data_IF_290147596819
#
_entry.id   IF_290147596819
#
_cell.length_a   1.000
_cell.length_b   1.000
_cell.length_c   1.000
_cell.angle_alpha   90.00
_cell.angle_beta   90.00
_cell.angle_gamma   90.00
#
_symmetry.space_group_name_H-M   'P 1'
#
loop_
_entity.id
_entity.type
_entity.pdbx_description
1 polymer ?
#
# COMPACT_ATOMS: atom_id res chain seq x y z
N UNK A 1 25.62 4.79 -27.64
CA UNK A 1 23.88 5.26 -27.09
C UNK A 1 24.12 4.13 -25.57
N UNK A 2 23.23 4.26 -24.62
CA UNK A 2 23.49 3.64 -22.96
C UNK A 2 22.43 2.52 -23.61
N UNK A 3 22.59 1.35 -23.14
CA UNK A 3 22.17 0.46 -23.41
C UNK A 3 20.92 0.49 -22.20
N UNK A 4 19.51 -0.42 -23.30
CA UNK A 4 18.28 -0.07 -22.27
C UNK A 4 18.47 -1.18 -20.98
N UNK A 5 18.20 0.03 -19.42
CA UNK A 5 18.21 -1.35 -18.62
C UNK A 5 16.66 -1.97 -18.35
N UNK A 6 16.58 -3.65 -18.60
CA UNK A 6 15.82 -3.79 -18.65
C UNK A 6 15.13 -4.73 -16.77
N UNK A 7 14.28 -4.22 -16.30
CA UNK A 7 13.72 -4.52 -14.90
C UNK A 7 12.14 -4.68 -15.41
N UNK A 8 12.54 -6.31 -14.32
CA UNK A 8 11.50 -6.98 -14.59
C UNK A 8 11.00 -7.86 -13.06
N UNK A 9 8.94 -6.84 -12.89
CA UNK A 9 8.59 -6.60 -11.69
C UNK A 9 7.28 -7.72 -11.42
N UNK A 10 7.86 -8.56 -10.62
CA UNK A 10 7.01 -9.81 -9.82
C UNK A 10 6.43 -9.69 -8.65
N UNK A 11 5.02 -10.05 -8.75
CA UNK A 11 4.93 -10.35 -6.99
C UNK A 11 3.26 -8.93 -6.98
N UNK A 12 3.26 -8.49 -7.67
CA UNK A 12 2.31 -7.67 -7.91
C UNK A 12 1.12 -8.58 -8.58
N UNK A 13 -0.35 -8.08 -8.72
CA UNK A 13 -1.14 -8.35 -9.50
C UNK A 13 -1.15 -8.05 -10.57
N UNK A 14 -0.49 -6.91 -11.05
CA UNK A 14 -0.15 -6.46 -12.51
C UNK A 14 -0.66 -4.83 -12.63
N UNK A 15 -0.72 -4.52 -13.57
CA UNK A 15 -1.10 -3.07 -14.14
C UNK A 15 -2.16 -3.23 -15.31
N UNK A 16 -3.10 -2.50 -15.38
CA UNK A 16 -3.27 -1.34 -14.82
C UNK A 16 -3.58 -1.53 -13.53
N UNK A 17 -3.73 -0.64 -12.33
CA UNK A 17 -3.46 -0.82 -10.91
C UNK A 17 -4.61 -0.65 -10.65
N UNK A 18 -5.77 -1.76 -10.21
CA UNK A 18 -7.47 -1.51 -9.66
C UNK A 18 -7.73 -1.37 -8.52
N UNK A 19 -6.75 -1.90 -7.98
CA UNK A 19 -6.66 -2.03 -6.42
C UNK A 19 -5.44 -2.72 -5.09
N UNK A 20 -4.80 -1.97 -4.18
CA UNK A 20 -3.33 -2.62 -3.74
C UNK A 20 -1.99 -1.63 -4.37
N UNK A 21 -1.37 -1.90 -2.79
CA UNK A 21 -0.48 -0.96 -2.73
C UNK A 21 0.81 -1.15 -3.66
N UNK A 22 1.31 -2.16 -4.06
CA UNK A 22 1.76 -2.76 -4.93
C UNK A 22 1.38 -2.44 -6.11
N UNK A 23 0.16 -2.62 -6.93
CA UNK A 23 -0.06 -2.55 -7.93
C UNK A 23 -0.04 -0.66 -8.39
N UNK A 24 -0.89 0.01 -7.14
CA UNK A 24 -0.63 1.15 -7.99
C UNK A 24 0.91 2.10 -7.42
N UNK A 25 1.97 1.66 -6.75
CA UNK A 25 3.15 1.64 -7.04
C UNK A 25 3.88 1.08 -8.67
N UNK A 26 3.24 -0.16 -8.84
CA UNK A 26 4.29 -0.60 -10.49
C UNK A 26 3.30 0.40 -10.98
N UNK A 27 1.91 0.59 -11.37
CA UNK A 27 1.40 1.69 -11.98
C UNK A 27 2.29 3.28 -12.03
N UNK A 28 2.14 3.71 -10.90
CA UNK A 28 2.91 4.79 -11.10
C UNK A 28 3.92 5.10 -11.85
N UNK A 29 4.93 3.87 -11.41
CA UNK A 29 6.48 3.78 -11.61
C UNK A 29 6.24 3.81 -12.97
N UNK A 30 5.74 2.95 -13.91
CA UNK A 30 5.82 3.00 -15.03
C UNK A 30 5.26 3.91 -15.94
N UNK A 31 4.25 4.44 -15.62
CA UNK A 31 3.97 5.85 -16.10
C UNK A 31 4.85 7.15 -16.01
N UNK A 32 5.59 7.09 -14.90
CA UNK A 32 6.83 7.88 -14.53
C UNK A 32 8.08 7.82 -15.45
N UNK A 33 8.05 6.61 -15.99
CA UNK A 33 9.30 6.55 -17.03
C UNK A 33 8.51 6.41 -18.40
N UNK A 34 7.35 6.63 -18.64
CA UNK A 34 6.55 6.16 -19.99
C UNK A 34 7.70 7.01 -21.20
N UNK A 35 7.83 6.52 -22.10
CA UNK A 35 8.89 6.84 -22.93
C UNK A 35 10.54 7.33 -22.91
N UNK A 36 10.97 6.96 -21.28
CA UNK A 36 12.66 6.51 -20.80
C UNK A 36 13.03 5.59 -21.95
N UNK A 37 13.72 6.46 -23.02
CA UNK A 37 14.31 5.00 -24.11
C UNK A 37 15.71 4.37 -22.89
N UNK A 38 16.44 4.94 -21.91
CA UNK A 38 17.09 3.68 -21.11
C UNK A 38 16.31 2.52 -19.70
N UNK A 39 15.10 2.94 -19.74
CA UNK A 39 14.53 1.39 -19.27
C UNK A 39 13.45 1.29 -19.77
N UNK A 40 13.18 -0.20 -19.81
CA UNK A 40 12.12 -1.23 -19.87
C UNK A 40 11.83 -2.26 -18.93
N UNK A 41 10.20 -1.93 -18.86
CA UNK A 41 9.36 -2.02 -17.49
C UNK A 41 9.35 -3.99 -18.34
N UNK A 42 9.08 -4.59 -17.37
CA UNK A 42 8.69 -5.70 -17.73
C UNK A 42 7.60 -6.31 -16.42
N UNK A 43 6.19 -6.59 -16.39
CA UNK A 43 5.46 -6.54 -15.17
C UNK A 43 4.37 -7.95 -15.09
N UNK A 44 4.75 -8.93 -14.54
CA UNK A 44 4.04 -10.12 -14.57
C UNK A 44 2.76 -9.66 -14.04
N UNK A 45 1.35 -9.67 -14.86
CA UNK A 45 -0.08 -9.74 -14.60
C UNK A 45 -0.96 -10.80 -14.17
N UNK A 46 -1.01 -10.72 -13.48
CA UNK A 46 -1.79 -12.08 -13.10
C UNK A 46 -3.46 -12.09 -13.69
N UNK A 47 -3.84 -13.22 -14.27
CA UNK A 47 -4.91 -13.35 -15.55
C UNK A 47 -5.44 -15.21 -15.58
N UNK A 48 -6.85 -14.76 -15.78
CA UNK A 48 -7.13 -15.78 -16.43
C UNK A 48 -6.83 -16.80 -17.49
N UNK A 49 -5.97 -16.20 -18.46
CA UNK A 49 -5.59 -16.60 -19.71
C UNK A 49 -4.23 -16.44 -20.28
N UNK A 50 -2.78 -16.54 -20.74
CA UNK A 50 -2.00 -16.23 -21.18
C UNK A 50 -2.17 -15.26 -22.17
N UNK A 51 -0.74 -14.55 -22.04
CA UNK A 51 -1.27 -13.65 -23.30
C UNK A 51 0.11 -12.27 -23.02
N UNK A 52 0.19 -11.19 -24.40
CA UNK A 52 0.54 -10.26 -23.85
C UNK A 52 0.27 -8.92 -24.21
N UNK A 53 0.15 -7.71 -23.20
CA UNK A 53 -0.57 -6.35 -23.50
C UNK A 53 1.11 -5.33 -23.60
N UNK A 54 1.10 -3.82 -23.88
CA UNK A 54 1.99 -2.98 -23.66
C UNK A 54 1.20 -1.82 -22.69
N UNK A 55 1.41 -0.66 -21.37
CA UNK A 55 0.63 -0.23 -21.01
C UNK A 55 1.71 0.19 -20.22
N UNK A 56 1.44 1.89 -19.99
CA UNK A 56 2.54 2.82 -19.76
C UNK A 56 4.00 2.54 -20.34
N UNK A 57 4.41 2.25 -21.85
CA UNK A 57 5.49 1.72 -22.19
C UNK A 57 6.48 0.81 -21.87
N UNK A 58 5.36 -0.60 -20.71
CA UNK A 58 6.05 -1.41 -19.89
C UNK A 58 5.50 -2.80 -20.66
N UNK A 59 6.14 -3.78 -21.19
CA UNK A 59 5.49 -4.97 -21.30
C UNK A 59 5.13 -5.81 -20.43
N UNK A 60 3.75 -6.33 -20.23
CA UNK A 60 2.55 -6.53 -19.54
C UNK A 60 2.60 -7.85 -20.25
N UNK A 61 2.78 -9.18 -19.23
CA UNK A 61 2.73 -10.49 -19.50
C UNK A 61 1.79 -10.66 -18.41
N UNK A 62 0.79 -11.90 -18.92
CA UNK A 62 -0.36 -12.32 -18.12
C UNK A 62 0.25 -13.97 -17.56
N UNK A 63 0.52 -14.49 -16.40
CA UNK A 63 0.24 -15.81 -15.67
C UNK A 63 -0.67 -15.97 -15.12
N UNK A 64 -1.15 -17.18 -15.75
CA UNK A 64 -2.15 -18.01 -15.36
C UNK A 64 -1.45 -19.10 -14.43
N UNK A 65 -2.35 -19.09 -13.55
CA UNK A 65 -2.17 -20.01 -12.06
C UNK A 65 -3.90 -20.68 -11.77
N UNK A 66 -3.55 -21.94 -11.53
CA UNK A 66 -4.93 -22.62 -10.73
C UNK A 66 -5.30 -21.76 -9.50
N UNK A 67 -6.34 -21.33 -9.09
CA UNK A 67 -6.71 -21.42 -7.69
C UNK A 67 -6.75 -22.67 -6.53
N UNK A 68 -5.74 -22.27 -6.04
CA UNK A 68 -5.36 -22.95 -4.71
C UNK A 68 -5.59 -22.80 -3.68
N UNK A 69 -6.13 -21.25 -3.08
CA UNK A 69 -6.62 -20.30 -2.24
C UNK A 69 -5.15 -19.61 -1.79
N UNK A 70 -4.60 -19.75 -0.82
CA UNK A 70 -3.38 -19.02 -0.06
C UNK A 70 -2.04 -19.26 -0.45
N UNK A 71 -1.81 -20.32 -1.36
CA UNK A 71 -1.14 -20.53 -1.93
C UNK A 71 -0.83 -20.20 -3.47
N UNK A 72 -2.10 -20.21 -4.09
CA UNK A 72 -1.84 -19.34 -5.58
C UNK A 72 -0.75 -18.25 -5.36
N UNK A 73 -0.71 -17.32 -5.02
CA UNK A 73 0.04 -15.96 -4.95
C UNK A 73 1.94 -16.68 -4.83
N UNK A 74 2.36 -17.94 -4.13
CA UNK A 74 3.34 -18.17 -4.35
C UNK A 74 4.14 -18.90 -5.80
N UNK A 75 2.72 -19.77 -6.13
CA UNK A 75 2.40 -20.41 -7.02
C UNK A 75 2.90 -19.26 -8.34
N UNK A 76 1.86 -18.13 -8.70
CA UNK A 76 1.94 -17.20 -9.39
C UNK A 76 3.63 -16.92 -9.60
N UNK A 77 4.05 -16.12 -8.44
CA UNK A 77 5.06 -15.59 -8.27
C UNK A 77 6.37 -16.75 -8.82
N UNK A 78 6.30 -17.78 -8.46
CA UNK A 78 7.11 -19.08 -9.52
C UNK A 78 7.10 -18.94 -10.59
N UNK A 79 5.60 -19.39 -11.18
CA UNK A 79 5.37 -19.16 -12.63
C UNK A 79 6.14 -17.94 -13.15
N UNK A 80 6.13 -16.72 -12.63
CA UNK A 80 6.49 -15.38 -13.08
C UNK A 80 7.56 -15.78 -13.56
N UNK A 81 9.07 -15.71 -12.90
CA UNK A 81 10.15 -15.73 -12.49
C UNK A 81 10.23 -16.89 -13.24
N UNK A 82 9.84 -18.08 -13.53
CA UNK A 82 9.79 -19.23 -14.68
C UNK A 82 9.67 -18.82 -15.97
N UNK A 83 8.99 -17.53 -16.41
CA UNK A 83 8.56 -17.04 -17.48
C UNK A 83 9.93 -15.63 -17.68
N UNK A 84 10.43 -15.31 -16.87
CA UNK A 84 11.05 -13.54 -16.51
C UNK A 84 13.01 -15.01 -16.96
N UNK A 85 12.99 -15.79 -16.57
CA UNK A 85 14.06 -16.47 -17.02
C UNK A 85 14.11 -16.77 -18.34
N UNK A 86 13.23 -17.37 -18.88
CA UNK A 86 13.02 -17.35 -20.32
C UNK A 86 13.00 -16.38 -21.23
N UNK A 87 12.54 -15.84 -21.05
CA UNK A 87 12.27 -14.29 -21.94
C UNK A 87 13.91 -13.66 -21.77
N UNK A 88 14.56 -13.82 -21.06
CA UNK A 88 15.75 -12.72 -20.45
C UNK A 88 17.03 -14.12 -21.64
N UNK A 89 16.33 -15.27 -21.04
CA UNK A 89 17.56 -16.03 -22.51
C UNK A 89 17.10 -16.08 -23.17
N UNK A 90 15.60 -16.35 -24.16
CA UNK A 90 15.37 -16.39 -25.40
C UNK A 90 15.83 -15.19 -26.48
N UNK A 91 15.32 -13.77 -25.94
CA UNK A 91 16.13 -12.24 -25.96
C UNK A 91 17.30 -11.70 -25.69
N UNK A 92 18.02 -12.79 -25.27
CA UNK A 92 19.20 -12.28 -24.99
C UNK A 92 19.46 -10.90 -24.18
N UNK A 93 18.41 -10.75 -23.15
CA UNK A 93 18.96 -9.90 -22.49
C UNK A 93 20.02 -9.90 -21.58
N UNK A 94 20.56 -8.54 -21.29
CA UNK A 94 21.95 -8.43 -20.69
C UNK A 94 21.46 -7.64 -19.37
N UNK A 95 22.09 -7.88 -18.44
CA UNK A 95 22.03 -7.79 -17.11
C UNK A 95 20.65 -7.15 -16.63
N UNK A 96 19.99 -8.32 -16.69
CA UNK A 96 18.50 -7.76 -16.26
C UNK A 96 18.31 -7.71 -14.65
N UNK A 97 17.59 -6.59 -14.71
CA UNK A 97 17.39 -6.43 -13.06
C UNK A 97 15.74 -7.52 -13.03
N UNK A 98 15.61 -8.19 -11.80
CA UNK A 98 14.01 -8.84 -11.34
C UNK A 98 14.36 -8.78 -10.03
N UNK A 99 12.84 -7.63 -10.14
CA UNK A 99 12.14 -7.20 -8.90
C UNK A 99 11.32 -7.96 -8.33
N UNK A 100 11.42 -8.77 -7.26
CA UNK A 100 10.22 -9.47 -6.56
C UNK A 100 10.09 -8.27 -5.07
N UNK A 101 8.52 -8.17 -5.42
CA UNK A 101 7.97 -7.57 -4.34
C UNK A 101 6.63 -8.47 -3.91
N UNK A 102 7.23 -8.40 -2.23
CA UNK A 102 7.51 -8.98 -1.03
C UNK A 102 7.84 -10.47 -0.81
N UNK A 103 7.87 -11.25 0.50
CA UNK A 103 8.88 -12.42 0.79
C UNK A 103 7.94 -13.76 0.86
N UNK A 104 7.55 -14.14 -0.36
CA UNK A 104 6.48 -15.02 -0.47
C UNK A 104 7.17 -16.61 -1.26
N UNK A 105 8.24 -16.41 -1.95
CA UNK A 105 8.96 -17.38 -2.28
C UNK A 105 10.06 -18.17 -1.97
N UNK A 106 10.24 -17.68 -0.55
CA UNK A 106 12.00 -18.40 0.53
C UNK A 106 12.18 -19.24 0.10
N UNK A 107 11.45 -20.68 0.03
CA UNK A 107 12.00 -22.15 -0.61
C UNK A 107 12.47 -21.72 -2.12
N UNK A 108 12.15 -21.06 -2.84
CA UNK A 108 12.32 -21.50 -4.60
C UNK A 108 13.73 -19.87 -4.61
N UNK A 109 13.69 -19.38 -3.33
CA UNK A 109 14.40 -18.04 -3.48
C UNK A 109 15.96 -17.95 -4.12
N UNK A 110 16.50 -18.96 -3.51
CA UNK A 110 18.03 -19.47 -3.90
C UNK A 110 18.65 -19.85 -5.60
N UNK A 111 17.57 -20.45 -5.51
CA UNK A 111 17.06 -21.42 -7.03
C UNK A 111 17.09 -20.23 -8.30
N UNK A 112 16.45 -19.09 -7.79
CA UNK A 112 15.96 -18.39 -8.85
C UNK A 112 17.41 -17.46 -8.70
N UNK A 113 17.55 -17.07 -7.78
CA UNK A 113 18.93 -15.99 -7.81
C UNK A 113 20.39 -16.64 -8.86
N UNK A 114 20.07 -17.87 -8.52
CA UNK A 114 21.34 -18.56 -9.07
C UNK A 114 20.97 -18.57 -10.80
N UNK A 115 20.20 -19.04 -11.49
CA UNK A 115 19.46 -19.09 -12.01
C UNK A 115 19.62 -17.56 -12.89
N UNK A 116 19.24 -16.71 -12.02
CA UNK A 116 19.40 -15.29 -13.03
C UNK A 116 20.67 -14.15 -12.85
N UNK A 117 21.63 -14.81 -11.96
CA UNK A 117 22.93 -14.42 -12.06
C UNK A 117 23.35 -15.16 -13.63
N UNK A 118 23.46 -16.75 -13.24
CA UNK A 118 23.76 -17.46 -14.49
C UNK A 118 23.52 -16.61 -15.91
N UNK A 119 22.85 -15.80 -15.99
CA UNK A 119 21.54 -15.05 -17.48
C UNK A 119 22.53 -13.90 -17.08
N UNK A 120 23.25 -13.51 -16.11
CA UNK A 120 24.25 -12.31 -16.02
C UNK A 120 23.36 -11.08 -15.41
N UNK A 121 22.02 -11.53 -14.50
CA UNK A 121 21.35 -10.71 -13.91
C UNK A 121 21.41 -10.11 -12.31
N UNK A 122 20.45 -9.48 -11.88
CA UNK A 122 20.44 -9.54 -10.83
C UNK A 122 19.22 -9.69 -10.21
N UNK A 123 18.60 -9.85 -8.92
CA UNK A 123 17.92 -10.38 -8.02
C UNK A 123 17.45 -9.42 -6.72
N UNK A 124 16.48 -8.34 -7.29
CA UNK A 124 16.12 -7.28 -6.05
C UNK A 124 14.73 -7.65 -5.25
N UNK A 125 14.27 -7.66 -4.14
CA UNK A 125 13.21 -7.84 -3.27
C UNK A 125 13.24 -6.56 -2.36
N UNK A 126 11.72 -6.23 -2.52
CA UNK A 126 11.03 -5.23 -1.60
C UNK A 126 10.62 -6.60 -0.48
N UNK A 127 10.95 -5.90 0.92
CA UNK A 127 10.76 -6.77 1.94
C UNK A 127 9.42 -7.48 2.44
N UNK A 128 8.65 -6.25 2.07
CA UNK A 128 7.15 -5.57 2.50
C UNK A 128 7.68 -5.36 3.97
N UNK A 129 6.12 -5.38 4.58
CA UNK A 129 6.23 -4.63 5.63
C UNK A 129 5.77 -5.74 6.88
N UNK A 130 6.30 -6.59 7.70
CA UNK A 130 6.02 -7.72 8.72
C UNK A 130 5.21 -8.44 8.19
N UNK A 131 4.74 -8.61 7.41
CA UNK A 131 3.59 -9.25 6.79
C UNK A 131 2.66 -11.11 8.02
N UNK A 132 4.37 -11.54 8.56
CA UNK A 132 4.01 -12.63 9.37
C UNK A 132 3.25 -11.92 10.26
N UNK A 133 3.27 -10.71 11.00
CA UNK A 133 2.46 -9.99 11.56
C UNK A 133 1.07 -9.70 11.69
N UNK A 134 0.70 -9.82 10.99
CA UNK A 134 -0.88 -9.47 10.37
C UNK A 134 -1.67 -10.78 11.10
N UNK A 135 -3.12 -10.07 11.55
CA UNK A 135 -3.57 -11.05 12.09
C UNK A 135 -4.76 -12.05 11.30
N UNK A 136 -4.71 -11.27 9.58
CA UNK A 136 -5.49 -12.37 9.36
C UNK A 136 -5.14 -13.50 8.89
N UNK A 137 -3.71 -13.61 9.68
CA UNK A 137 -2.78 -14.99 8.94
C UNK A 137 -3.16 -16.38 10.43
N UNK A 138 -2.98 -17.45 9.87
CA UNK A 138 -2.93 -18.15 11.23
C UNK A 138 -1.35 -18.51 11.48
N UNK A 139 -1.08 -18.91 12.73
CA UNK A 139 0.17 -19.38 13.50
C UNK A 139 1.07 -20.11 12.46
N UNK A 140 0.61 -21.37 11.64
CA UNK A 140 1.26 -21.90 10.55
C UNK A 140 1.85 -20.94 9.58
N UNK A 141 0.74 -20.31 8.83
CA UNK A 141 0.87 -19.07 8.08
C UNK A 141 2.00 -18.08 8.39
N UNK A 142 1.69 -17.59 9.55
CA UNK A 142 2.89 -16.66 10.15
C UNK A 142 4.42 -16.92 10.19
N UNK A 143 4.74 -18.33 10.51
CA UNK A 143 6.14 -19.18 10.15
C UNK A 143 6.34 -19.20 9.34
N UNK A 144 5.49 -19.85 8.17
CA UNK A 144 5.99 -19.53 6.93
C UNK A 144 6.63 -18.26 6.11
N UNK A 145 5.38 -17.42 6.37
CA UNK A 145 6.41 -16.06 6.24
C UNK A 145 7.30 -15.48 6.84
N UNK A 146 7.73 -15.80 8.34
CA UNK A 146 8.90 -15.32 8.59
C UNK A 146 9.65 -16.24 8.23
N UNK A 147 9.75 -17.42 8.10
CA UNK A 147 10.78 -18.33 7.77
C UNK A 147 11.31 -18.03 5.71
N UNK A 148 10.17 -17.48 5.25
CA UNK A 148 10.50 -16.85 3.53
C UNK A 148 10.87 -16.23 3.62
N UNK A 149 10.98 -14.81 4.27
CA UNK A 149 11.33 -13.67 4.91
C UNK A 149 12.95 -13.32 4.95
N UNK A 150 13.35 -14.92 6.07
CA UNK A 150 14.53 -14.90 6.46
C UNK A 150 15.41 -15.54 4.97
N UNK A 151 14.75 -16.23 4.21
CA UNK A 151 15.35 -17.43 3.36
C UNK A 151 15.68 -15.68 1.79
N UNK A 152 14.75 -15.20 1.54
CA UNK A 152 14.95 -14.40 0.84
C UNK A 152 15.72 -12.97 0.98
N UNK A 153 15.70 -12.95 2.25
CA UNK A 153 17.20 -11.63 2.52
C UNK A 153 18.50 -12.26 2.47
N UNK A 154 18.60 -13.74 2.71
CA UNK A 154 19.87 -14.36 2.13
C UNK A 154 20.40 -14.78 0.98
N UNK A 155 19.07 -14.48 0.04
CA UNK A 155 19.18 -15.07 -1.36
C UNK A 155 18.45 -13.95 -2.14
N UNK A 156 18.59 -12.76 -1.67
CA UNK A 156 18.98 -11.51 -2.70
C UNK A 156 19.68 -11.29 -3.46
N UNK A 157 20.65 -9.86 -4.17
CA UNK A 157 21.60 -8.98 -4.29
C UNK A 157 21.27 -7.66 -3.32
N UNK A 158 20.12 -7.46 -3.72
CA UNK A 158 19.65 -5.95 -2.52
C UNK A 158 17.76 -6.45 -1.97
N UNK A 159 17.80 -5.82 -1.10
CA UNK A 159 16.49 -5.52 -0.60
C UNK A 159 16.38 -3.93 -0.64
N UNK A 160 15.35 -3.31 -1.47
CA UNK A 160 15.02 -2.08 -1.97
C UNK A 160 13.52 -1.94 -0.47
N UNK A 161 13.76 -1.31 0.17
CA UNK A 161 13.26 -0.83 1.36
C UNK A 161 12.37 0.48 1.30
N UNK A 162 10.79 0.19 1.38
CA UNK A 162 10.32 1.60 1.15
C UNK A 162 9.76 2.36 2.44
N UNK A 163 10.35 1.65 3.65
CA UNK A 163 10.40 2.58 4.86
C UNK A 163 12.01 2.27 5.61
N UNK A 164 12.43 3.20 6.14
CA UNK A 164 13.85 3.64 6.66
C UNK A 164 13.27 2.40 8.19
N UNK A 165 12.09 2.30 8.39
CA UNK A 165 11.85 1.18 9.93
C UNK A 165 11.97 -0.17 9.63
N UNK A 166 11.49 -0.37 7.85
CA UNK A 166 11.59 -1.91 7.53
C UNK A 166 13.25 -1.92 7.26
N UNK A 167 14.02 -0.81 6.82
CA UNK A 167 15.51 -1.05 6.55
C UNK A 167 16.06 -1.43 8.15
N UNK A 168 15.52 -0.73 8.82
CA UNK A 168 16.30 -0.90 10.72
C UNK A 168 16.17 -2.23 10.95
N UNK A 169 14.58 -2.81 10.37
CA UNK A 169 13.99 -3.86 10.72
C UNK A 169 15.06 -4.83 10.44
N UNK A 170 15.28 -5.02 9.17
CA UNK A 170 15.92 -5.82 8.05
C UNK A 170 17.72 -6.11 8.77
N UNK A 171 18.10 -4.67 9.28
CA UNK A 171 19.26 -5.18 9.91
C UNK A 171 19.37 -5.15 11.41
N UNK A 172 18.30 -5.30 12.05
CA UNK A 172 18.48 -5.49 13.36
C UNK A 172 17.73 -7.50 13.35
N UNK A 173 17.02 -7.56 12.50
CA UNK A 173 16.78 -9.00 12.79
C UNK A 173 18.15 -10.36 11.52
N UNK A 174 18.75 -9.51 10.58
CA UNK A 174 18.94 -10.26 9.94
C UNK A 174 20.59 -10.14 10.13
N UNK A 175 21.17 -9.15 10.45
CA UNK A 175 22.61 -8.81 10.29
C UNK A 175 23.33 -9.89 11.36
N UNK A 176 24.42 -10.45 11.13
CA UNK A 176 25.32 -11.00 11.91
C UNK A 176 26.82 -10.78 12.01
N UNK A 177 27.55 -11.46 12.64
CA UNK A 177 29.33 -11.15 12.36
C UNK A 177 29.77 -11.80 11.14
N UNK A 178 28.60 -12.44 10.34
CA UNK A 178 29.52 -13.14 8.82
C UNK A 178 28.20 -12.66 7.86
N UNK A 179 27.37 -12.02 8.48
CA UNK A 179 26.35 -11.41 6.93
C UNK A 179 25.82 -9.92 7.55
N UNK A 180 25.43 -9.62 6.78
CA UNK A 180 25.06 -8.10 6.17
C UNK A 180 24.37 -8.47 5.04
N UNK A 181 22.59 -8.35 5.23
CA UNK A 181 22.00 -7.89 3.54
C UNK A 181 22.27 -6.42 3.39
N UNK A 182 22.21 -6.10 2.26
CA UNK A 182 22.49 -5.04 1.18
C UNK A 182 20.85 -4.48 1.12
N UNK A 183 21.31 -3.51 1.82
CA UNK A 183 19.82 -2.45 1.34
C UNK A 183 20.11 -1.00 0.97
N UNK A 184 18.60 -0.58 0.50
CA UNK A 184 18.23 0.82 -0.12
C UNK A 184 17.31 1.07 0.18
N UNK A 185 17.46 2.16 0.84
CA UNK A 185 16.22 3.22 0.92
C UNK A 185 15.79 3.80 0.15
N UNK A 186 14.27 3.46 -0.40
CA UNK A 186 13.93 3.95 -1.88
C UNK A 186 12.16 4.61 -1.02
N UNK A 187 11.69 5.73 -0.73
CA UNK A 187 10.82 5.97 -0.36
C UNK A 187 9.36 5.99 -1.83
N UNK A 188 8.36 5.48 -1.33
CA UNK A 188 7.34 5.52 -2.44
C UNK A 188 7.01 7.08 -2.26
N UNK A 189 6.90 7.61 -3.71
CA UNK A 189 6.56 8.63 -4.05
C UNK A 189 4.44 8.76 -3.71
N UNK A 190 4.78 9.82 -3.59
CA UNK A 190 3.00 10.40 -3.54
C UNK A 190 2.71 11.27 -4.75
N UNK A 191 1.52 11.40 -5.09
CA UNK A 191 0.73 12.29 -5.96
C UNK A 191 0.63 13.92 -5.38
N UNK A 192 0.95 14.95 -5.13
CA UNK A 192 0.91 16.17 -4.10
C UNK A 192 -0.17 16.91 -5.36
N UNK A 193 -0.37 17.01 -6.43
CA UNK A 193 -1.52 17.45 -7.06
C UNK A 193 -2.46 18.02 -6.60
N UNK A 194 -3.53 18.77 -6.54
CA UNK A 194 -4.75 18.94 -6.45
C UNK A 194 -5.72 19.02 -7.57
N UNK A 195 -7.19 17.86 -6.85
CA UNK A 195 -7.74 17.81 -7.55
C UNK A 195 -7.95 18.96 -8.90
N UNK A 196 -8.49 18.33 -10.30
CA UNK A 196 -8.38 19.29 -11.54
C UNK A 196 -10.13 19.11 -11.17
N UNK A 197 -10.47 18.78 -10.73
CA UNK A 197 -11.81 19.19 -10.06
C UNK A 197 -12.15 20.64 -8.98
N UNK A 198 -13.50 21.43 -9.82
CA UNK A 198 -13.50 22.46 -9.32
C UNK A 198 -14.66 22.48 -7.78
N UNK A 199 -14.68 22.48 -6.96
CA UNK A 199 -15.50 22.67 -5.74
C UNK A 199 -17.16 22.60 -5.44
N UNK A 200 -17.43 23.46 -6.74
CA UNK A 200 -18.88 22.89 -7.27
C UNK A 200 -19.13 21.89 -8.38
N UNK A 201 -18.01 21.08 -8.75
CA UNK A 201 -18.29 20.21 -9.52
C UNK A 201 -19.14 18.99 -9.47
N UNK A 202 -20.53 18.31 -10.43
CA UNK A 202 -21.40 18.05 -10.28
C UNK A 202 -21.16 16.53 -9.53
N UNK A 203 -19.97 15.52 -9.81
CA UNK A 203 -19.73 14.35 -9.48
C UNK A 203 -19.38 14.89 -7.59
N UNK A 204 -18.92 15.53 -7.26
CA UNK A 204 -17.98 15.61 -6.09
C UNK A 204 -19.48 16.46 -5.24
N UNK A 205 -20.39 17.73 -5.59
CA UNK A 205 -21.57 17.90 -5.23
C UNK A 205 -22.67 16.88 -4.82
N UNK A 206 -22.79 16.01 -6.27
CA UNK A 206 -23.54 14.69 -5.84
C UNK A 206 -23.02 13.86 -4.86
N UNK A 207 -21.39 13.31 -5.25
CA UNK A 207 -21.32 12.44 -4.09
C UNK A 207 -21.23 13.11 -2.60
N UNK A 208 -21.30 13.86 -2.17
CA UNK A 208 -21.82 14.44 -0.92
C UNK A 208 -23.53 15.01 -0.43
N UNK A 209 -23.97 15.09 -1.83
CA UNK A 209 -25.91 14.99 -1.34
C UNK A 209 -26.33 13.56 -1.54
N UNK A 210 -25.26 12.63 -2.04
CA UNK A 210 -25.69 10.73 -2.57
C UNK A 210 -25.29 10.47 -0.79
N UNK A 211 -24.26 10.90 0.03
CA UNK A 211 -24.25 10.51 1.42
C UNK A 211 -24.46 11.22 2.68
N UNK A 212 -25.01 12.74 1.93
CA UNK A 212 -25.36 13.43 3.16
C UNK A 212 -24.17 14.43 3.87
N UNK A 213 -23.34 14.28 3.30
CA UNK A 213 -21.82 15.37 3.59
C UNK A 213 -21.83 16.48 2.98
N UNK A 214 -20.99 17.00 3.71
CA UNK A 214 -20.40 18.64 3.31
C UNK A 214 -19.27 18.80 3.22
N UNK A 215 -18.51 20.18 2.44
CA UNK A 215 -17.39 20.05 2.38
C UNK A 215 -17.06 21.01 3.78
N UNK A 216 -15.84 20.22 4.32
CA UNK A 216 -15.11 20.43 5.63
C UNK A 216 -16.23 20.26 6.37
N UNK A 217 -16.82 19.48 6.16
CA UNK A 217 -17.93 18.88 7.56
C UNK A 217 -17.75 17.52 7.97
N UNK A 218 -16.60 16.76 7.45
CA UNK A 218 -16.23 15.05 7.78
C UNK A 218 -15.03 15.16 8.04
N UNK A 219 -14.29 14.27 8.37
CA UNK A 219 -13.34 13.32 8.44
C UNK A 219 -13.71 12.32 7.90
N UNK A 220 -12.35 11.63 7.19
CA UNK A 220 -12.39 10.85 6.43
C UNK A 220 -10.99 9.75 6.84
N UNK A 221 -11.46 8.37 6.26
CA UNK A 221 -10.78 7.42 6.29
C UNK A 221 -10.84 6.50 4.90
N UNK A 222 -9.51 6.52 4.29
CA UNK A 222 -9.43 5.59 3.40
C UNK A 222 -8.81 4.31 3.22
N UNK A 223 -8.63 3.71 2.87
CA UNK A 223 -8.28 2.02 3.62
C UNK A 223 -9.02 0.86 3.08
N UNK A 224 -8.18 -0.55 3.25
CA UNK A 224 -8.76 -1.29 3.25
C UNK A 224 -9.49 -1.80 4.70
N UNK A 225 -10.92 -2.27 4.52
CA UNK A 225 -12.08 -2.48 5.69
C UNK A 225 -10.81 -4.20 6.07
N UNK A 226 -10.37 -4.15 7.57
CA UNK A 226 -9.64 -5.39 7.78
C UNK A 226 -9.09 -4.55 9.49
N UNK A 227 -9.32 -5.71 9.88
CA UNK A 227 -8.90 -5.38 11.82
C UNK A 227 -7.05 -4.40 12.27
N UNK A 228 -6.42 -4.65 11.22
CA UNK A 228 -5.55 -3.91 11.33
C UNK A 228 -5.31 -2.25 11.15
N UNK A 229 -6.42 -1.90 10.41
CA UNK A 229 -6.45 -0.55 10.20
C UNK A 229 -7.29 -0.21 11.43
N UNK A 230 -7.48 -0.45 12.25
CA UNK A 230 -7.98 -0.19 14.01
C UNK A 230 -9.38 0.73 13.42
N UNK A 231 -10.31 0.24 12.65
CA UNK A 231 -11.25 0.86 12.86
C UNK A 231 -12.64 0.83 13.77
N UNK A 232 -12.38 -0.25 14.52
CA UNK A 232 -13.47 -0.24 15.57
C UNK A 232 -13.07 0.78 16.90
N UNK A 233 -11.51 1.29 16.96
CA UNK A 233 -10.47 2.30 17.61
C UNK A 233 -11.15 3.47 17.21
N UNK A 234 -11.07 3.84 16.39
CA UNK A 234 -11.36 4.94 15.64
C UNK A 234 -13.02 5.49 15.61
N UNK A 235 -13.77 4.04 15.38
CA UNK A 235 -15.74 4.45 15.49
C UNK A 235 -15.95 4.37 17.32
N UNK A 236 -14.99 3.88 17.65
CA UNK A 236 -15.42 4.31 19.13
C UNK A 236 -15.42 5.43 19.78
N UNK A 237 -14.04 5.33 19.27
CA UNK A 237 -13.28 7.36 19.81
C UNK A 237 -14.21 8.31 19.31
N UNK A 238 -14.47 8.28 18.04
CA UNK A 238 -15.58 8.98 17.20
C UNK A 238 -16.64 9.24 18.07
N UNK A 239 -17.19 7.84 18.07
CA UNK A 239 -18.64 8.27 19.01
C UNK A 239 -18.71 8.69 19.90
N UNK A 240 -17.40 8.58 20.86
CA UNK A 240 -17.27 9.16 22.19
C UNK A 240 -17.07 10.88 22.32
N UNK A 241 -16.58 11.37 20.65
CA UNK A 241 -16.25 12.54 20.89
C UNK A 241 -17.40 13.78 20.74
N UNK A 242 -17.41 15.03 21.13
CA UNK A 242 -18.33 15.61 20.85
C UNK A 242 -18.74 16.32 19.56
N UNK A 243 -18.02 16.42 18.79
CA UNK A 243 -17.68 16.68 17.21
C UNK A 243 -19.17 16.38 16.58
N UNK A 244 -19.36 17.79 15.86
CA UNK A 244 -20.98 18.14 15.22
C UNK A 244 -20.63 17.89 13.71
N UNK A 245 -19.29 16.97 13.39
CA UNK A 245 -19.12 16.57 11.88
C UNK A 245 -19.31 15.52 11.63
N UNK A 246 -19.40 14.62 10.38
CA UNK A 246 -19.77 13.32 9.88
C UNK A 246 -18.35 12.62 9.88
N UNK A 247 -18.42 11.33 9.96
CA UNK A 247 -17.10 10.40 9.90
C UNK A 247 -17.83 9.23 8.40
N UNK A 248 -16.74 9.96 7.14
CA UNK A 248 -17.02 9.10 6.00
C UNK A 248 -15.56 8.14 5.76
N UNK A 249 -16.21 6.96 5.52
CA UNK A 249 -15.15 5.68 5.30
C UNK A 249 -15.53 5.08 4.03
N UNK A 250 -14.44 5.69 3.27
CA UNK A 250 -14.16 5.37 1.81
C UNK A 250 -13.40 3.91 2.17
N UNK A 251 -14.44 2.51 1.87
CA UNK A 251 -13.82 1.15 1.97
C UNK A 251 -14.75 0.20 1.25
N UNK A 252 -13.45 -1.02 0.68
CA UNK A 252 -14.91 -1.68 0.33
C UNK A 252 -14.96 -3.09 1.32
N UNK A 253 -16.18 -3.11 2.14
CA UNK A 253 -16.86 -3.39 2.99
C UNK A 253 -16.88 -4.81 3.23
N UNK A 254 -16.25 -5.74 3.78
CA UNK A 254 -16.81 -6.62 4.16
C UNK A 254 -18.21 -7.49 5.32
N UNK A 255 -18.30 -7.90 4.85
CA UNK A 255 -19.57 -8.37 6.13
C UNK A 255 -20.03 -8.93 6.74
N UNK A 256 -18.83 -9.84 6.51
CA UNK A 256 -18.46 -10.22 8.20
C UNK A 256 -17.74 -9.68 9.40
N UNK A 257 -16.99 -9.02 8.90
CA UNK A 257 -16.23 -7.94 9.70
C UNK A 257 -16.91 -6.51 10.36
N UNK A 258 -18.02 -6.22 9.36
CA UNK A 258 -19.05 -5.36 9.61
C UNK A 258 -20.18 -5.47 10.67
N UNK A 259 -20.09 -7.24 10.11
CA UNK A 259 -21.12 -7.44 11.71
C UNK A 259 -20.79 -7.55 12.75
N UNK A 260 -19.19 -7.80 12.64
CA UNK A 260 -18.48 -7.83 14.28
C UNK A 260 -18.74 -6.23 14.71
N UNK A 261 -17.96 -5.56 13.84
CA UNK A 261 -17.92 -4.46 14.01
C UNK A 261 -19.49 -3.84 14.80
N UNK A 262 -20.44 -3.80 14.29
CA UNK A 262 -21.53 -3.16 14.43
C UNK A 262 -21.80 -4.39 16.06
N UNK A 263 -21.93 -5.44 16.28
CA UNK A 263 -21.99 -5.99 17.66
C UNK A 263 -20.92 -5.46 18.68
N UNK A 264 -20.02 -5.16 18.49
CA UNK A 264 -18.82 -4.45 19.59
C UNK A 264 -19.22 -3.17 19.59
N UNK A 265 -19.44 -2.23 18.65
CA UNK A 265 -19.44 -0.66 18.54
C UNK A 265 -20.64 -0.33 18.62
N UNK A 266 -21.83 -0.55 18.12
CA UNK A 266 -23.38 -0.63 17.71
C UNK A 266 -22.52 1.40 17.14
N UNK A 267 -22.52 1.27 15.82
CA UNK A 267 -22.23 2.10 15.21
C UNK A 267 -23.49 2.71 14.38
N UNK A 268 -24.27 2.03 14.05
CA UNK A 268 -25.60 2.06 13.17
C UNK A 268 -26.29 3.25 14.20
N UNK A 269 -26.02 3.24 15.58
CA UNK A 269 -26.81 4.51 16.30
C UNK A 269 -26.24 5.70 16.38
N UNK A 270 -25.39 6.04 15.65
CA UNK A 270 -24.36 7.18 15.25
C UNK A 270 -24.91 7.79 14.07
N UNK A 271 -25.47 8.42 13.97
CA UNK A 271 -25.98 8.83 12.39
C UNK A 271 -24.98 9.85 11.63
N UNK A 272 -23.80 10.24 12.49
CA UNK A 272 -22.76 10.63 11.53
C UNK A 272 -21.32 9.90 11.03
N UNK A 273 -21.53 8.54 11.62
CA UNK A 273 -20.83 6.96 10.77
C UNK A 273 -21.26 6.78 9.14
N UNK A 274 -20.66 7.28 8.43
CA UNK A 274 -21.22 6.75 7.31
C UNK A 274 -20.27 6.30 6.21
N UNK A 275 -20.45 4.77 6.12
CA UNK A 275 -20.02 4.01 5.11
C UNK A 275 -20.52 4.26 3.31
N UNK A 276 -19.39 4.82 2.94
CA UNK A 276 -19.94 5.53 1.50
C UNK A 276 -19.26 4.79 0.52
N UNK A 277 -19.02 3.66 0.46
CA UNK A 277 -18.58 2.65 -0.19
C UNK A 277 -17.41 2.74 -0.75
N UNK A 278 -16.89 2.48 -1.62
CA UNK A 278 -15.31 2.48 -2.55
C UNK A 278 -15.85 3.86 -3.50
N UNK A 279 -14.74 4.68 -4.26
CA UNK A 279 -14.34 5.32 -4.61
C UNK A 279 -13.24 5.42 -5.78
N UNK A 280 -13.38 4.81 -7.07
CA UNK A 280 -12.82 4.24 -7.94
C UNK A 280 -11.80 5.84 -9.08
N UNK A 281 -12.94 6.47 -9.16
CA UNK A 281 -12.50 8.05 -9.73
C UNK A 281 -11.03 8.70 -9.19
N UNK A 282 -10.26 8.71 -9.16
CA UNK A 282 -8.88 9.39 -8.97
C UNK A 282 -9.07 10.85 -8.97
N UNK A 283 -9.78 11.61 -9.72
CA UNK A 283 -9.83 12.75 -9.06
C UNK A 283 -11.25 13.33 -8.51
N UNK A 284 -12.08 12.43 -8.51
CA UNK A 284 -13.40 12.63 -7.38
C UNK A 284 -13.23 12.18 -5.94
N UNK A 285 -12.03 11.23 -5.86
CA UNK A 285 -11.17 10.77 -4.44
C UNK A 285 -10.11 11.60 -3.72
N UNK A 286 -9.12 12.39 -4.96
CA UNK A 286 -8.61 13.57 -4.69
C UNK A 286 -9.84 15.06 -3.91
N UNK A 287 -10.67 14.95 -4.57
CA UNK A 287 -10.95 16.19 -4.28
C UNK A 287 -12.51 15.89 -2.66
N UNK A 288 -12.63 14.56 -2.75
CA UNK A 288 -13.14 14.24 -1.28
C UNK A 288 -12.38 14.32 -0.22
N UNK A 289 -10.86 13.66 -0.79
CA UNK A 289 -9.39 14.35 0.38
C UNK A 289 -9.59 15.86 0.42
N UNK A 290 -9.29 16.69 -0.30
CA UNK A 290 -9.27 18.05 -0.25
C UNK A 290 -10.22 18.94 0.25
N UNK A 291 -10.95 18.38 0.68
CA UNK A 291 -13.07 18.85 1.60
C UNK A 291 -12.97 18.10 2.16
N UNK A 292 -12.18 17.14 3.03
CA UNK A 292 -12.22 16.73 4.19
C UNK A 292 -11.76 17.79 5.39
N UNK A 293 -12.46 17.31 6.41
CA UNK A 293 -11.83 18.63 7.40
C UNK A 293 -10.68 18.00 7.89
N UNK A 294 -10.62 16.42 8.38
CA UNK A 294 -9.23 16.06 8.75
C UNK A 294 -9.16 14.44 8.05
N UNK A 295 -8.58 13.48 8.56
CA UNK A 295 -8.20 12.52 7.93
C UNK A 295 -7.94 11.56 8.95
N UNK A 296 -8.19 10.10 9.11
CA UNK A 296 -7.66 9.54 9.91
C UNK A 296 -7.30 8.38 9.60
N UNK A 297 -6.00 8.28 10.03
CA UNK A 297 -5.03 7.06 9.61
C UNK A 297 -4.83 5.91 10.62
N UNK A 298 -5.74 4.44 10.53
CA UNK A 298 -5.06 4.00 11.60
C UNK A 298 -4.79 2.85 11.42
N UNK A 299 -4.02 2.97 10.66
CA UNK A 299 -2.51 1.65 9.72
C UNK A 299 -1.77 1.36 10.74
N UNK A 300 -1.64 -0.28 10.84
CA UNK A 300 -0.81 -0.27 12.18
C UNK A 300 0.57 -1.34 11.72
N UNK A 301 0.28 -2.37 10.67
CA UNK A 301 1.13 -2.83 10.16
C UNK A 301 1.58 -3.14 8.64
N UNK A 302 2.75 -3.14 8.50
CA UNK A 302 3.73 -2.78 7.07
C UNK A 302 4.56 -1.87 6.63
N UNK A 303 5.35 -1.33 6.13
CA UNK A 303 5.68 0.11 5.73
C UNK A 303 5.24 0.59 5.27
N UNK A 304 5.60 1.80 4.25
CA UNK A 304 4.69 3.41 3.49
C UNK A 304 3.05 2.73 3.08
N UNK A 305 2.68 3.58 3.86
CA UNK A 305 1.26 3.36 3.16
C UNK A 305 0.75 4.12 1.94
N UNK A 306 0.45 3.91 0.69
CA UNK A 306 0.09 5.46 -0.56
C UNK A 306 -0.84 6.06 -0.04
N UNK A 307 -2.36 5.47 0.49
CA UNK A 307 -3.43 5.97 1.22
C UNK A 307 -2.97 7.73 2.01
N UNK A 308 -1.45 7.06 2.92
CA UNK A 308 -1.34 8.06 4.05
C UNK A 308 -0.56 9.14 3.12
N UNK A 309 0.53 8.34 2.11
CA UNK A 309 1.07 9.91 0.99
C UNK A 309 0.23 10.79 0.43
N UNK A 310 -0.85 10.11 -0.10
CA UNK A 310 -2.23 10.91 -0.88
C UNK A 310 -2.94 11.58 0.07
N UNK A 311 -3.32 11.28 1.59
CA UNK A 311 -3.85 12.19 2.50
C UNK A 311 -2.90 13.23 2.99
N UNK A 312 -1.67 12.97 3.43
CA UNK A 312 -0.83 14.14 3.19
C UNK A 312 -0.74 15.21 2.03
N UNK A 313 -0.74 14.93 0.82
CA UNK A 313 -0.58 15.52 -0.36
C UNK A 313 -1.71 16.47 -0.46
N UNK A 314 -3.24 15.95 0.26
CA UNK A 314 -4.46 16.70 -0.21
C UNK A 314 -5.03 17.19 1.20
N UNK A 315 -4.88 16.41 1.86
CA UNK A 315 -5.85 17.26 3.20
C UNK A 315 -4.89 17.60 4.34
N UNK A 316 -5.11 18.99 4.72
CA UNK A 316 -4.56 19.96 5.83
C UNK A 316 -4.62 19.33 7.21
N UNK A 317 -5.21 18.63 7.69
CA UNK A 317 -5.19 17.91 9.05
C UNK A 317 -5.19 16.32 9.06
N UNK A 318 -4.51 15.94 9.31
CA UNK A 318 -3.98 14.40 10.00
C UNK A 318 -3.55 14.09 11.41
N UNK A 319 -4.74 12.58 11.35
CA UNK A 319 -4.94 12.42 12.79
C UNK A 319 -4.57 10.90 12.52
N UNK A 320 -3.07 10.36 12.84
CA UNK A 320 -2.71 9.30 12.68
C UNK A 320 -2.32 8.54 13.82
N UNK A 321 -2.61 6.97 13.61
CA UNK A 321 -2.25 6.01 14.49
C UNK A 321 -0.26 6.45 14.64
N UNK A 322 -0.18 6.48 16.39
CA UNK A 322 1.17 6.69 16.93
C UNK A 322 2.43 5.83 16.28
N UNK A 323 2.62 4.86 15.42
CA UNK A 323 3.25 4.03 14.85
C UNK A 323 4.74 4.11 14.09
N UNK A 324 5.94 3.89 14.03
CA UNK A 324 7.26 3.92 13.41
C UNK A 324 6.97 4.58 12.38
N UNK A 325 6.22 3.85 11.45
CA UNK A 325 6.07 3.92 9.79
C UNK A 325 5.53 5.30 9.54
N UNK A 326 4.35 5.86 10.31
CA UNK A 326 3.87 6.96 10.61
C UNK A 326 4.19 7.86 11.00
N UNK A 327 4.96 8.00 11.84
CA UNK A 327 6.25 9.17 12.18
C UNK A 327 6.92 9.35 11.21
N UNK A 328 7.61 8.26 10.36
CA UNK A 328 8.75 8.21 9.66
C UNK A 328 8.04 9.20 8.36
N UNK A 329 6.49 9.16 8.15
CA UNK A 329 6.52 9.75 6.70
C UNK A 329 5.97 11.12 6.85
N UNK A 330 4.94 11.47 8.11
CA UNK A 330 4.40 12.42 8.33
C UNK A 330 5.40 13.28 9.16
N UNK A 331 6.40 12.82 9.65
CA UNK A 331 7.28 13.50 10.72
C UNK A 331 6.11 14.57 11.77
N UNK A 332 6.67 15.90 11.59
CA UNK A 332 5.73 16.84 12.24
C UNK A 332 4.70 17.25 11.86
N UNK A 333 3.86 16.86 10.55
CA UNK A 333 2.60 17.12 9.72
C UNK A 333 1.72 16.67 9.88
N UNK A 334 1.79 16.09 10.90
CA UNK A 334 0.38 15.41 11.63
C UNK A 334 0.14 15.08 13.04
N UNK A 335 -1.14 15.09 13.79
CA UNK A 335 -1.80 14.29 14.87
C UNK A 335 -1.23 13.18 15.28
N UNK A 336 -0.77 12.56 16.29
CA UNK A 336 -0.73 11.62 16.62
C UNK A 336 -1.28 10.77 17.82
N UNK A 337 -2.22 9.88 17.45
CA UNK A 337 -2.97 9.28 18.40
C UNK A 337 -2.74 8.04 18.94
N UNK A 338 -2.98 7.37 20.23
CA UNK A 338 -2.79 6.23 20.40
C UNK A 338 -4.15 5.00 20.47
N UNK A 339 -4.04 3.93 20.82
CA UNK A 339 -5.27 3.08 21.13
C UNK A 339 -5.90 3.17 22.41
N UNK A 340 -5.00 3.99 23.53
CA UNK A 340 -5.47 3.96 24.93
C UNK A 340 -7.37 4.73 24.66
N UNK A 341 -8.15 3.74 25.55
CA UNK A 341 -9.80 5.06 25.39
C UNK A 341 -9.08 6.14 25.37
N UNK A 342 -10.04 7.09 24.83
CA UNK A 342 -10.40 8.39 25.06
C UNK A 342 -9.04 9.02 23.92
N UNK A 343 -8.61 9.05 23.98
CA UNK A 343 -6.89 9.41 23.62
C UNK A 343 -7.30 9.90 22.37
N UNK A 344 -7.72 9.03 20.89
CA UNK A 344 -8.36 9.77 19.74
C UNK A 344 -9.76 10.62 19.94
N UNK A 345 -10.73 10.37 20.92
CA UNK A 345 -11.71 11.45 20.93
C UNK A 345 -11.31 13.00 21.87
N UNK A 346 -10.27 12.86 22.47
CA UNK A 346 -9.37 13.80 23.30
C UNK A 346 -9.14 14.66 21.69
N UNK A 347 -8.30 14.16 20.81
CA UNK A 347 -7.12 14.21 19.33
C UNK A 347 -8.85 15.24 18.59
N UNK A 348 -9.85 14.97 18.58
CA UNK A 348 -10.90 14.85 17.62
C UNK A 348 -11.34 16.58 18.16
N UNK A 349 -11.48 16.62 19.60
CA UNK A 349 -11.86 17.61 20.42
C UNK A 349 -10.95 18.98 19.98
N UNK A 350 -9.46 18.95 20.29
CA UNK A 350 -8.52 19.15 20.41
C UNK A 350 -8.55 20.11 18.76
N UNK A 351 -8.81 19.16 17.54
CA UNK A 351 -8.56 19.07 16.34
C UNK A 351 -9.97 20.08 15.78
N UNK A 352 -11.03 19.87 16.16
CA UNK A 352 -12.39 20.84 16.22
C UNK A 352 -11.96 22.31 16.57
N UNK A 353 -11.19 22.57 17.45
CA UNK A 353 -10.69 23.53 18.18
C UNK A 353 -9.99 24.38 17.65
N UNK A 354 -8.84 23.82 16.28
CA UNK A 354 -8.07 24.31 15.48
C UNK A 354 -8.49 25.41 14.70
N UNK A 355 -7.87 26.75 15.19
CA UNK A 355 -7.94 27.55 13.42
C UNK A 355 -7.12 27.17 12.24
N UNK A 356 -7.51 28.10 11.34
CA UNK A 356 -7.01 28.06 10.03
C UNK A 356 -5.69 28.01 10.13
N UNK A 357 -4.92 28.81 10.48
CA UNK A 357 -3.68 29.06 10.92
C UNK A 357 -3.39 27.65 11.65
N UNK A 358 -3.73 27.43 12.88
CA UNK A 358 -3.12 26.31 13.13
C UNK A 358 -3.06 25.09 12.67
N UNK A 359 -3.98 24.95 11.74
CA UNK A 359 -4.16 23.89 10.97
C UNK A 359 -3.18 23.61 9.77
N UNK A 360 -2.59 25.08 9.25
CA UNK A 360 -1.61 25.08 8.03
C UNK A 360 -0.11 25.07 8.20
N UNK A 361 -0.33 25.44 9.93
CA UNK A 361 1.39 25.52 10.73
C UNK A 361 1.99 23.97 10.83
#
# INVERSE_FOLDING_TARGET
>A
MSETQHIFIVGSKGIPGNYGGYETFVDRLTEAHEGDPRIRYHVACKASEDGEFEYHGARCFNVKVPDVGPAQAILYDVAALGRVCRYVEDNHVKHPIVYVLACRIGPFCAHFQKRIHALGGRLYVNPDGHEWKRAKWSAPVRRYWKVSESMMVRNCDLLVCDSKNIERYIHEEYDSPTYRPATKFIAYGADTHRSPLADDAPNFTGWCAEHGLSPKGYYLVVGRFVPENNYETMIREFMSSSTERDFALITNVNDKFLAELEERTHYSRDSRIKFVGTVYDRDLLAKIREQAYGYFHGHEVGGTNPSLLEALGSTDLNLLLGVGFNHEVAEGAALYWTKEPGNLAALIARADAMDAVEISE
#
